data_IF_873535110360
#
_entry.id   IF_873535110360
#
_cell.length_a   1.000
_cell.length_b   1.000
_cell.length_c   1.000
_cell.angle_alpha   90.00
_cell.angle_beta   90.00
_cell.angle_gamma   90.00
#
_symmetry.space_group_name_H-M   'P 1'
#
loop_
_entity.id
_entity.type
_entity.pdbx_description
1 polymer ?
#
# COMPACT_ATOMS: atom_id res chain seq x y z
N UNK A 1 -32.81 4.49 -56.14
CA UNK A 1 -32.42 4.56 -54.51
C UNK A 1 -30.76 4.12 -54.81
N UNK A 2 -30.05 5.19 -54.62
CA UNK A 2 -28.45 4.10 -54.59
C UNK A 2 -28.01 3.54 -53.97
N UNK A 3 -27.55 2.39 -54.14
CA UNK A 3 -26.20 1.01 -53.75
C UNK A 3 -25.30 1.68 -53.34
N UNK A 4 -24.68 2.60 -53.54
CA UNK A 4 -23.66 3.29 -52.88
C UNK A 4 -23.82 3.98 -51.94
N UNK A 5 -24.59 4.48 -51.49
CA UNK A 5 -25.57 4.24 -50.13
C UNK A 5 -25.58 3.82 -48.82
N UNK A 6 -25.80 2.39 -49.28
CA UNK A 6 -26.02 1.40 -48.17
C UNK A 6 -24.89 0.43 -47.82
N UNK A 7 -23.96 0.72 -48.70
CA UNK A 7 -22.27 0.31 -48.60
C UNK A 7 -21.89 1.08 -47.69
N UNK A 8 -22.12 2.19 -47.71
CA UNK A 8 -21.45 3.39 -46.66
C UNK A 8 -22.01 3.09 -45.44
N UNK A 9 -23.16 3.15 -45.50
CA UNK A 9 -23.69 2.58 -44.41
C UNK A 9 -23.24 1.60 -43.26
N UNK A 10 -23.10 0.36 -43.93
CA UNK A 10 -22.74 -1.05 -43.51
C UNK A 10 -21.44 -0.81 -43.37
N UNK A 11 -20.58 -0.07 -44.01
CA UNK A 11 -19.32 -0.14 -43.76
C UNK A 11 -18.79 0.88 -42.25
N UNK A 12 -19.42 2.26 -42.42
CA UNK A 12 -19.24 2.66 -40.61
C UNK A 12 -20.06 2.01 -39.96
N UNK A 13 -21.05 1.49 -40.01
CA UNK A 13 -21.38 0.32 -38.59
C UNK A 13 -20.56 -0.67 -38.28
N UNK A 14 -20.33 -0.95 -39.51
CA UNK A 14 -18.47 -2.32 -39.24
C UNK A 14 -17.91 -1.68 -38.66
N UNK A 15 -17.13 -0.63 -38.64
CA UNK A 15 -16.04 0.32 -38.04
C UNK A 15 -17.01 0.89 -36.82
N UNK A 16 -18.06 1.44 -36.63
CA UNK A 16 -18.53 1.73 -35.16
C UNK A 16 -18.85 0.58 -34.05
N UNK A 17 -18.68 -0.76 -34.30
CA UNK A 17 -19.03 -1.59 -33.95
C UNK A 17 -17.23 -2.07 -33.46
N UNK A 18 -16.53 -2.13 -34.16
CA UNK A 18 -15.44 -2.29 -33.58
C UNK A 18 -15.06 -1.72 -32.92
N UNK A 19 -14.83 0.27 -33.31
CA UNK A 19 -14.34 0.73 -32.83
C UNK A 19 -15.32 0.62 -30.75
N UNK A 20 -16.64 0.46 -31.00
CA UNK A 20 -17.11 0.22 -29.35
C UNK A 20 -16.19 -0.89 -28.48
N UNK A 21 -16.01 -1.92 -28.98
CA UNK A 21 -15.49 -3.36 -29.20
C UNK A 21 -13.91 -2.59 -28.25
N UNK A 22 -12.82 -2.01 -28.95
CA UNK A 22 -11.83 -1.73 -28.55
C UNK A 22 -12.27 -1.02 -27.47
N UNK A 23 -12.82 -0.06 -27.53
CA UNK A 23 -13.09 1.10 -26.21
C UNK A 23 -13.55 0.45 -24.95
N UNK A 24 -13.74 -0.18 -25.03
CA UNK A 24 -14.78 -1.14 -23.32
C UNK A 24 -13.64 -1.89 -23.33
N UNK A 25 -12.62 -2.60 -23.99
CA UNK A 25 -11.35 -3.28 -23.83
C UNK A 25 -10.55 -2.18 -22.51
N UNK A 26 -10.55 -1.36 -23.33
CA UNK A 26 -9.75 0.15 -22.42
C UNK A 26 -10.33 1.00 -21.15
N UNK A 27 -11.34 0.45 -20.60
CA UNK A 27 -12.27 0.82 -19.55
C UNK A 27 -12.10 -0.46 -18.38
N UNK A 28 -11.54 -1.64 -18.67
CA UNK A 28 -10.91 -2.56 -17.84
C UNK A 28 -10.03 -2.70 -17.57
N UNK A 29 -9.44 -1.20 -17.91
CA UNK A 29 -8.09 -1.29 -16.54
C UNK A 29 -8.15 -0.19 -15.62
N UNK A 30 -8.92 -0.46 -14.68
CA UNK A 30 -9.31 0.40 -13.63
C UNK A 30 -8.90 -0.79 -12.78
N UNK A 31 -8.17 -1.36 -12.05
CA UNK A 31 -7.86 -2.25 -11.26
C UNK A 31 -7.35 -1.41 -9.67
N UNK A 32 -7.82 -1.22 -8.76
CA UNK A 32 -7.66 -0.89 -7.40
C UNK A 32 -6.87 -2.11 -7.04
N UNK A 33 -5.63 -1.77 -6.82
CA UNK A 33 -4.53 -2.87 -6.86
C UNK A 33 -5.40 -3.26 -5.19
N UNK A 34 -5.13 -4.98 -5.39
CA UNK A 34 -5.51 -5.76 -4.25
C UNK A 34 -4.78 -5.51 -2.85
N UNK A 35 -5.52 -4.73 -1.80
CA UNK A 35 -4.89 -4.29 -0.81
C UNK A 35 -4.05 -5.72 0.20
N UNK A 36 -4.17 -6.35 -0.72
CA UNK A 36 -3.44 -7.84 -0.40
C UNK A 36 -1.90 -7.99 -0.10
N UNK A 37 -1.33 -7.10 -0.44
CA UNK A 37 0.32 -7.27 -0.67
C UNK A 37 0.88 -6.89 1.24
N UNK A 38 0.42 -7.49 1.85
CA UNK A 38 0.17 -7.59 3.19
C UNK A 38 1.55 -8.97 3.47
N UNK A 39 1.43 -9.74 2.18
CA UNK A 39 2.44 -10.70 2.47
C UNK A 39 4.34 -10.84 2.73
N UNK A 40 4.54 -9.84 3.12
CA UNK A 40 5.81 -9.43 3.15
C UNK A 40 5.72 -8.26 4.50
N UNK A 41 5.12 -8.70 5.62
CA UNK A 41 5.78 -8.01 7.06
C UNK A 41 7.19 -7.83 7.13
N UNK A 42 7.75 -7.31 5.95
CA UNK A 42 9.24 -7.22 5.91
C UNK A 42 10.17 -7.12 7.17
N UNK A 43 10.65 -7.67 7.98
CA UNK A 43 11.46 -7.71 9.26
C UNK A 43 12.34 -6.34 9.13
N UNK A 44 12.72 -6.33 7.82
CA UNK A 44 13.35 -4.70 7.65
C UNK A 44 12.72 -3.50 8.10
N UNK A 45 11.56 -3.35 8.52
CA UNK A 45 10.29 -2.08 8.42
C UNK A 45 10.50 -2.19 10.18
N UNK A 46 11.07 -2.94 10.93
CA UNK A 46 11.77 -3.08 12.26
C UNK A 46 13.55 -3.33 12.07
N UNK A 47 13.78 -2.68 11.01
CA UNK A 47 15.39 -3.06 10.98
C UNK A 47 16.11 -2.48 12.38
N UNK A 48 17.38 -3.17 12.78
CA UNK A 48 18.54 -2.30 13.43
C UNK A 48 18.97 -1.12 13.46
N UNK A 49 18.75 -0.03 12.33
CA UNK A 49 18.84 0.84 12.08
C UNK A 49 17.80 2.30 12.22
N UNK A 50 16.30 1.21 12.50
CA UNK A 50 15.15 1.77 12.98
C UNK A 50 15.48 1.98 14.67
N UNK A 51 15.74 0.72 14.79
CA UNK A 51 15.65 0.80 16.51
C UNK A 51 17.13 1.79 17.41
N UNK A 52 18.11 2.06 16.44
CA UNK A 52 18.71 2.91 16.91
C UNK A 52 18.74 4.25 17.20
N UNK A 53 17.90 4.94 15.77
CA UNK A 53 17.30 5.81 15.61
C UNK A 53 16.38 6.22 16.30
N UNK A 54 15.37 5.78 17.19
CA UNK A 54 14.59 5.79 18.20
C UNK A 54 14.95 5.25 19.64
N UNK A 55 16.25 4.81 19.53
CA UNK A 55 17.07 5.13 20.91
C UNK A 55 17.65 6.03 21.73
N UNK A 56 17.87 7.18 20.07
CA UNK A 56 18.53 8.02 20.08
C UNK A 56 17.53 9.20 20.30
N UNK A 57 16.18 9.09 19.90
CA UNK A 57 14.80 9.64 20.23
C UNK A 57 14.52 9.83 22.08
N UNK A 58 14.47 8.63 22.49
CA UNK A 58 14.46 8.33 24.63
C UNK A 58 15.38 8.94 24.49
N UNK A 59 16.84 8.96 24.50
CA UNK A 59 17.87 9.46 24.58
C UNK A 59 17.64 10.97 24.99
N UNK A 60 17.45 11.43 24.17
CA UNK A 60 16.79 12.66 24.02
C UNK A 60 15.58 13.40 25.40
N UNK A 61 14.30 12.50 25.01
CA UNK A 61 13.46 12.91 25.97
C UNK A 61 12.78 11.82 26.85
N UNK A 62 13.44 11.06 27.49
CA UNK A 62 13.39 9.83 28.31
C UNK A 62 12.11 9.76 29.30
N UNK A 63 11.59 10.50 29.52
CA UNK A 63 10.05 10.69 29.86
C UNK A 63 8.80 10.79 28.82
N UNK A 64 9.10 11.01 27.61
CA UNK A 64 8.27 11.14 27.05
C UNK A 64 7.74 9.50 26.23
N UNK A 65 6.61 8.82 26.77
CA UNK A 65 6.15 7.86 26.73
C UNK A 65 6.33 7.48 25.19
N UNK A 66 5.86 8.54 24.55
CA UNK A 66 5.63 7.94 22.76
C UNK A 66 6.92 7.73 21.97
N UNK A 67 8.30 7.73 22.35
CA UNK A 67 9.72 7.04 21.84
C UNK A 67 9.51 5.87 22.08
N UNK A 68 8.98 5.37 23.58
CA UNK A 68 9.20 4.18 23.96
C UNK A 68 7.77 3.26 23.42
N UNK A 69 7.05 3.21 23.11
CA UNK A 69 5.52 2.88 21.88
C UNK A 69 5.81 2.77 20.84
N UNK A 70 6.76 3.93 20.17
CA UNK A 70 7.48 3.87 19.07
C UNK A 70 8.27 2.54 18.73
N UNK A 71 9.32 2.68 19.50
CA UNK A 71 10.32 1.80 19.85
C UNK A 71 9.71 0.57 19.92
N UNK A 72 8.83 -0.05 20.60
CA UNK A 72 7.98 -1.15 20.72
C UNK A 72 7.19 -1.72 19.81
N UNK A 73 6.82 -0.79 19.06
CA UNK A 73 5.88 -0.99 17.91
C UNK A 73 7.00 -1.50 16.53
N UNK A 74 8.14 -1.40 16.68
CA UNK A 74 9.22 -1.45 15.81
C UNK A 74 9.81 -3.02 16.14
N UNK A 75 9.88 -3.17 17.62
CA UNK A 75 10.62 -4.45 18.20
C UNK A 75 9.53 -5.63 17.29
N UNK A 76 8.25 -5.16 18.07
CA UNK A 76 6.62 -6.03 17.51
C UNK A 76 6.43 -6.43 16.22
N UNK A 77 7.08 -5.67 15.27
CA UNK A 77 7.44 -5.80 13.74
C UNK A 77 8.57 -6.49 13.31
N UNK A 78 9.57 -6.88 14.28
CA UNK A 78 10.52 -7.25 14.05
C UNK A 78 10.76 -8.82 14.22
N UNK A 79 9.81 -9.13 15.46
CA UNK A 79 9.46 -10.74 15.92
C UNK A 79 10.32 -10.14 17.29
N UNK A 80 10.88 -9.21 17.66
CA UNK A 80 11.50 -9.03 19.01
C UNK A 80 10.23 -9.13 19.93
N UNK A 81 9.54 -9.71 20.98
CA UNK A 81 8.32 -9.61 21.53
C UNK A 81 8.70 -9.08 22.29
N UNK A 82 10.05 -9.52 23.39
CA UNK A 82 9.81 -9.13 24.56
C UNK A 82 10.23 -7.65 24.50
N UNK A 83 11.38 -7.68 24.07
CA UNK A 83 12.00 -5.73 23.89
C UNK A 83 10.70 -4.95 23.92
N UNK A 84 9.86 -5.34 22.71
CA UNK A 84 8.45 -4.76 22.52
C UNK A 84 8.04 -4.34 23.77
N UNK A 85 7.55 -5.49 24.82
CA UNK A 85 6.65 -5.64 25.99
C UNK A 85 7.38 -4.86 26.83
N UNK A 86 8.24 -4.63 27.04
CA UNK A 86 9.44 -3.75 27.70
C UNK A 86 9.27 -2.37 27.74
N UNK A 87 9.49 -1.68 26.85
CA UNK A 87 8.89 -0.57 26.33
C UNK A 87 7.73 -0.26 26.14
N UNK A 88 6.48 -0.96 25.93
CA UNK A 88 5.26 -1.20 26.38
C UNK A 88 4.89 -0.42 27.71
N UNK A 89 5.79 -1.40 28.30
CA UNK A 89 5.65 -1.42 30.22
C UNK A 89 6.39 0.29 31.04
N UNK A 90 7.22 0.41 30.36
CA UNK A 90 7.80 1.47 30.02
C UNK A 90 7.19 2.59 29.81
N UNK A 91 6.09 3.08 28.48
CA UNK A 91 5.34 3.63 28.16
C UNK A 91 4.33 3.68 28.88
N UNK A 92 3.52 3.29 29.35
CA UNK A 92 2.36 3.15 30.49
C UNK A 92 2.75 3.16 32.02
N UNK A 93 4.35 3.10 32.25
CA UNK A 93 4.56 3.91 33.48
C UNK A 93 5.10 5.46 33.24
N UNK A 94 5.37 5.78 32.38
CA UNK A 94 5.50 7.52 31.94
C UNK A 94 4.18 7.99 31.87
#
# INVERSE_FOLDING_TARGET
>A
MNATSVERRTAMRGFALTAALLSGLALAGCQTAPTGEFTNIDKAQGSAENISSLSAVIQRSPQDPEGYNVRGSAYGRGGQYQAALKDFDTAIQL
#
